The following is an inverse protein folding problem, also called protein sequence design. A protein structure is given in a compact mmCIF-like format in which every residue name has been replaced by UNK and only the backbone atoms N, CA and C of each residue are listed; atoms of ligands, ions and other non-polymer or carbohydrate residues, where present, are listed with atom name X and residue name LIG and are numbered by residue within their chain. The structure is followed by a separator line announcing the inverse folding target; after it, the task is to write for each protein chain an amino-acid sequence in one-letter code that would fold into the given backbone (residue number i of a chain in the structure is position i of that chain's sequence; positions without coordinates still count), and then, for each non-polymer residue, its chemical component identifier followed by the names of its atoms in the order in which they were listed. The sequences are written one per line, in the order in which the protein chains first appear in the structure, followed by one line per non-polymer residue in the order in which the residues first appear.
data_IF_401901438244
#
_entry.id   IF_401901438244
#
_cell.length_a   1.000
_cell.length_b   1.000
_cell.length_c   1.000
_cell.angle_alpha   90.00
_cell.angle_beta   90.00
_cell.angle_gamma   90.00
#
_symmetry.space_group_name_H-M   'P 1'
#
loop_
_entity.id
_entity.type
_entity.pdbx_description
1 polymer ?
#
# COMPACT_ATOMS: atom_id res chain seq x y z
N UNK A 1 -31.41 73.61 -20.84
CA UNK A 1 -30.80 72.91 -19.88
C UNK A 1 -31.26 71.35 -20.54
N UNK A 2 -30.21 70.70 -21.05
CA UNK A 2 -28.97 70.22 -20.56
C UNK A 2 -29.07 68.75 -20.80
N UNK A 3 -28.90 68.40 -22.23
CA UNK A 3 -27.13 68.06 -22.69
C UNK A 3 -26.94 66.56 -21.67
N UNK A 4 -25.59 66.44 -23.24
CA UNK A 4 -24.70 65.00 -22.92
C UNK A 4 -25.42 63.79 -23.01
N UNK A 5 -24.45 63.11 -23.98
CA UNK A 5 -23.57 63.21 -24.67
C UNK A 5 -23.21 61.76 -25.28
N UNK A 6 -22.85 61.63 -26.53
CA UNK A 6 -22.42 60.25 -27.29
C UNK A 6 -20.62 60.35 -26.81
N UNK A 7 -19.96 59.43 -26.33
CA UNK A 7 -18.88 59.55 -25.96
C UNK A 7 -18.47 58.10 -26.94
N UNK A 8 -17.87 58.35 -28.19
CA UNK A 8 -17.04 57.06 -28.54
C UNK A 8 -15.53 57.09 -27.75
N UNK A 9 -15.46 55.92 -26.91
CA UNK A 9 -14.38 55.39 -26.39
C UNK A 9 -13.69 54.59 -28.03
N UNK A 10 -12.50 55.31 -28.01
CA UNK A 10 -12.05 54.55 -29.39
C UNK A 10 -10.67 53.81 -28.09
N UNK A 11 -11.16 52.75 -28.03
CA UNK A 11 -10.05 51.89 -27.71
C UNK A 11 -8.61 51.53 -28.39
N UNK A 12 -7.71 51.97 -27.86
CA UNK A 12 -6.59 52.02 -28.62
C UNK A 12 -6.37 50.60 -28.35
N UNK A 13 -6.49 49.79 -29.02
CA UNK A 13 -5.40 48.53 -29.18
C UNK A 13 -3.82 48.83 -29.04
N UNK A 14 -3.43 49.29 -27.82
CA UNK A 14 -1.90 49.43 -27.71
C UNK A 14 -1.68 47.71 -28.30
N UNK A 15 -1.26 47.10 -29.10
CA UNK A 15 -0.64 45.97 -29.24
C UNK A 15 -0.02 45.37 -27.80
N UNK A 16 -0.54 44.39 -27.17
CA UNK A 16 0.44 43.85 -26.74
C UNK A 16 1.13 42.79 -27.65
N UNK A 17 2.11 43.00 -27.69
CA UNK A 17 3.30 42.07 -28.11
C UNK A 17 2.93 41.03 -26.80
N UNK A 18 2.22 39.66 -26.93
CA UNK A 18 2.22 38.77 -26.31
C UNK A 18 3.46 37.87 -27.59
N UNK A 19 4.57 38.08 -27.13
CA UNK A 19 5.63 37.07 -27.28
C UNK A 19 5.16 35.55 -26.05
N UNK A 20 3.94 35.21 -26.74
CA UNK A 20 3.74 33.98 -26.70
C UNK A 20 4.33 32.80 -26.51
N UNK A 21 5.17 32.78 -25.32
CA UNK A 21 6.29 32.49 -24.71
C UNK A 21 6.16 30.44 -24.61
N UNK A 22 6.41 29.60 -25.43
CA UNK A 22 5.77 28.52 -25.06
C UNK A 22 6.60 27.74 -23.31
N UNK A 23 5.64 27.49 -22.51
CA UNK A 23 6.08 26.90 -21.39
C UNK A 23 6.38 25.74 -21.66
N UNK A 24 7.65 25.03 -20.98
CA UNK A 24 7.40 23.73 -20.91
C UNK A 24 6.87 23.07 -19.40
N UNK A 25 5.95 21.71 -19.52
CA UNK A 25 5.57 21.46 -18.30
C UNK A 25 5.83 19.94 -18.24
N UNK A 26 5.24 19.11 -17.01
CA UNK A 26 4.98 17.94 -17.18
C UNK A 26 3.62 17.74 -16.43
N UNK A 27 3.38 16.91 -17.90
CA UNK A 27 1.30 16.58 -17.86
C UNK A 27 0.79 15.71 -16.78
N UNK A 28 1.38 15.04 -16.38
CA UNK A 28 1.46 14.34 -14.80
C UNK A 28 1.36 15.20 -13.85
N UNK A 29 1.83 16.01 -13.30
CA UNK A 29 2.12 16.81 -12.38
C UNK A 29 0.57 17.32 -11.61
N UNK A 30 -0.32 17.49 -12.57
CA UNK A 30 -1.49 18.01 -11.89
C UNK A 30 -2.17 17.36 -11.27
N UNK A 31 -1.56 15.95 -10.62
CA UNK A 31 -2.22 15.04 -9.54
C UNK A 31 -0.70 14.22 -9.14
N UNK A 32 -0.87 14.26 -7.75
CA UNK A 32 -0.49 12.90 -6.81
C UNK A 32 -0.09 11.32 -8.03
N UNK A 33 0.90 10.93 -8.13
CA UNK A 33 1.06 9.68 -8.67
C UNK A 33 0.68 8.41 -7.88
N UNK A 34 -0.38 8.19 -7.23
CA UNK A 34 -0.15 7.07 -6.28
C UNK A 34 0.32 5.74 -6.99
N UNK A 35 1.27 4.89 -6.66
CA UNK A 35 1.49 3.55 -7.13
C UNK A 35 1.88 2.40 -5.98
N UNK A 36 1.08 1.37 -5.81
CA UNK A 36 1.10 0.05 -5.35
C UNK A 36 2.15 -0.72 -6.38
N UNK A 37 2.80 -1.34 -5.67
CA UNK A 37 3.22 -2.04 -6.57
C UNK A 37 3.85 -3.60 -5.84
N UNK A 38 4.41 -4.74 -6.74
CA UNK A 38 4.53 -5.73 -6.09
C UNK A 38 6.39 -5.86 -5.97
N UNK A 39 6.68 -5.58 -4.77
CA UNK A 39 8.46 -6.05 -4.76
C UNK A 39 9.13 -6.47 -5.22
N UNK A 40 8.90 -7.71 -5.69
CA UNK A 40 9.22 -8.55 -6.56
C UNK A 40 9.10 -8.25 -8.01
N UNK A 41 8.76 -7.58 -8.26
CA UNK A 41 8.39 -6.80 -9.44
C UNK A 41 8.97 -5.76 -9.94
N UNK A 42 9.53 -5.54 -11.15
CA UNK A 42 10.07 -4.07 -11.47
C UNK A 42 8.45 -3.40 -11.81
N UNK A 43 8.82 -2.10 -11.05
CA UNK A 43 7.17 -0.77 -11.73
C UNK A 43 7.88 -0.21 -12.69
N UNK A 44 7.32 0.04 -14.08
CA UNK A 44 7.62 0.88 -15.09
C UNK A 44 6.36 1.79 -15.04
N UNK A 45 7.19 3.22 -14.60
CA UNK A 45 6.32 4.17 -15.08
C UNK A 45 6.74 5.53 -16.12
N UNK A 46 5.85 5.85 -17.19
CA UNK A 46 6.02 6.34 -18.07
C UNK A 46 5.47 7.67 -18.34
N UNK A 47 6.47 8.57 -18.76
CA UNK A 47 5.90 10.70 -18.88
C UNK A 47 6.64 11.15 -19.39
N UNK A 48 6.09 12.57 -19.65
CA UNK A 48 6.70 13.19 -21.01
C UNK A 48 6.56 14.68 -20.24
N UNK A 49 7.68 15.15 -21.02
CA UNK A 49 7.20 16.95 -21.40
C UNK A 49 6.47 17.53 -22.22
N UNK A 50 5.52 18.31 -21.76
CA UNK A 50 4.75 19.40 -23.23
C UNK A 50 4.86 20.74 -22.95
N UNK A 51 4.66 21.44 -24.21
CA UNK A 51 4.19 22.55 -24.26
C UNK A 51 3.08 23.63 -24.57
N UNK A 52 3.00 24.75 -23.53
CA UNK A 52 1.41 25.58 -23.16
C UNK A 52 2.26 26.66 -23.59
N UNK A 53 0.92 28.03 -24.51
CA UNK A 53 0.96 29.07 -24.87
C UNK A 53 0.10 29.75 -22.88
N UNK A 54 -0.45 29.22 -22.57
CA UNK A 54 -1.33 29.81 -21.56
C UNK A 54 -0.63 29.30 -20.31
N UNK A 55 -0.52 30.16 -19.20
CA UNK A 55 -0.32 30.38 -18.16
C UNK A 55 -1.37 29.23 -16.88
N UNK A 56 -2.06 28.85 -17.59
CA UNK A 56 -2.90 27.58 -17.60
C UNK A 56 -2.43 26.49 -18.29
N UNK A 57 -2.17 25.32 -17.83
CA UNK A 57 -2.15 23.85 -18.52
C UNK A 57 -3.44 23.63 -19.14
N UNK A 58 -3.44 23.62 -20.65
CA UNK A 58 -4.80 23.12 -20.75
C UNK A 58 -3.88 22.44 -22.28
N UNK A 59 -4.56 21.29 -22.94
CA UNK A 59 -3.85 20.77 -23.68
C UNK A 59 -4.03 21.77 -25.58
N UNK A 60 -2.72 22.27 -25.46
CA UNK A 60 -2.12 23.49 -26.66
C UNK A 60 -1.60 22.70 -27.73
N UNK A 61 -2.52 22.89 -29.05
CA UNK A 61 -1.63 22.33 -29.83
C UNK A 61 -0.69 23.27 -30.26
N UNK A 62 -0.14 23.94 -29.58
CA UNK A 62 1.16 24.58 -29.86
C UNK A 62 2.62 23.37 -29.80
N UNK A 63 2.68 24.10 -31.47
CA UNK A 63 4.56 23.28 -31.65
C UNK A 63 5.46 24.60 -31.48
N UNK A 64 6.87 23.99 -31.02
CA UNK A 64 8.18 24.20 -30.86
C UNK A 64 8.66 24.88 -32.20
N UNK A 65 9.04 25.96 -32.35
CA UNK A 65 9.75 26.70 -33.70
C UNK A 65 11.50 26.33 -33.91
N UNK A 66 11.94 25.42 -32.51
CA UNK A 66 12.88 24.86 -32.58
C UNK A 66 13.32 23.47 -31.80
N UNK A 67 14.41 23.35 -31.40
CA UNK A 67 14.98 21.92 -30.43
C UNK A 67 14.60 22.48 -29.30
N UNK A 68 13.73 22.07 -28.45
CA UNK A 68 14.27 22.49 -26.66
C UNK A 68 14.59 21.31 -25.76
N UNK A 69 15.43 21.37 -24.92
CA UNK A 69 16.28 20.46 -24.75
C UNK A 69 15.57 20.45 -23.13
N UNK A 70 15.23 19.84 -22.22
CA UNK A 70 15.09 19.61 -20.90
C UNK A 70 15.86 18.88 -20.07
N UNK A 71 15.75 19.27 -18.59
CA UNK A 71 16.48 18.49 -18.15
C UNK A 71 15.65 18.27 -16.71
N UNK A 72 15.56 17.39 -16.22
CA UNK A 72 14.93 16.56 -15.11
C UNK A 72 16.01 16.15 -13.32
N UNK A 73 15.36 16.46 -12.68
CA UNK A 73 15.71 15.29 -11.59
C UNK A 73 15.29 15.15 -10.74
N UNK A 74 15.48 14.35 -9.35
CA UNK A 74 14.97 13.99 -8.31
C UNK A 74 15.07 14.78 -7.11
N UNK A 75 14.45 16.07 -6.72
CA UNK A 75 14.53 16.88 -6.32
C UNK A 75 14.23 16.94 -4.59
N UNK A 76 14.83 16.65 -3.56
CA UNK A 76 14.70 16.05 -1.87
C UNK A 76 14.28 17.11 -0.94
N UNK A 77 14.35 18.04 -1.83
CA UNK A 77 13.71 19.60 -0.80
C UNK A 77 12.27 19.54 -1.35
N UNK A 78 11.68 19.36 -2.28
CA UNK A 78 10.68 18.68 -2.63
C UNK A 78 9.47 18.05 -1.75
N UNK A 79 10.04 17.00 -1.41
CA UNK A 79 9.57 16.46 -0.26
C UNK A 79 9.82 16.79 1.09
N UNK A 80 9.90 17.86 1.62
CA UNK A 80 10.04 18.67 2.79
C UNK A 80 8.85 19.42 2.32
N UNK A 81 8.75 20.34 1.30
CA UNK A 81 7.80 20.86 0.88
C UNK A 81 6.38 20.07 1.04
N UNK A 82 6.01 19.37 0.41
CA UNK A 82 5.41 18.45 0.17
C UNK A 82 4.72 17.79 1.37
N UNK A 83 5.69 17.45 2.35
CA UNK A 83 5.23 16.83 3.71
C UNK A 83 4.68 18.25 5.00
N UNK A 84 5.61 19.14 4.24
CA UNK A 84 5.14 20.32 4.88
C UNK A 84 3.49 20.98 4.82
N UNK A 85 3.29 20.90 3.48
CA UNK A 85 2.03 21.55 3.12
C UNK A 85 1.17 20.31 3.19
N UNK A 86 1.34 19.01 3.10
CA UNK A 86 -0.15 18.47 3.67
C UNK A 86 0.02 17.84 4.27
N UNK A 87 0.76 17.77 5.82
CA UNK A 87 0.73 17.40 6.76
C UNK A 87 0.88 16.25 7.27
N UNK A 88 2.51 15.73 5.83
CA UNK A 88 2.56 14.41 5.85
C UNK A 88 4.20 14.03 6.46
N UNK A 89 4.46 12.31 6.37
CA UNK A 89 5.95 12.35 6.61
C UNK A 89 6.43 11.49 5.96
N UNK A 90 6.17 11.38 4.77
CA UNK A 90 6.68 10.44 3.76
C UNK A 90 8.86 10.81 3.23
N UNK A 91 9.17 9.95 3.99
CA UNK A 91 10.84 9.61 3.17
C UNK A 91 10.75 10.17 1.79
N UNK A 92 11.96 10.31 1.32
CA UNK A 92 12.13 10.33 0.06
C UNK A 92 12.37 8.90 -0.69
N UNK A 93 12.38 8.58 -1.72
CA UNK A 93 12.55 6.99 -2.21
C UNK A 93 14.00 6.67 -2.12
N UNK A 94 14.62 6.00 -1.63
CA UNK A 94 16.04 6.08 -1.72
C UNK A 94 16.86 5.89 -3.37
N UNK A 95 17.68 6.29 -3.35
CA UNK A 95 18.26 6.13 -4.84
C UNK A 95 18.58 5.62 -5.62
N UNK A 96 19.18 4.25 -4.77
CA UNK A 96 19.42 2.61 -5.34
C UNK A 96 18.20 2.04 -5.48
N UNK A 97 16.90 2.52 -5.27
CA UNK A 97 15.44 2.18 -5.96
C UNK A 97 15.32 1.99 -7.45
N UNK A 98 15.91 3.32 -7.74
CA UNK A 98 14.74 3.85 -9.05
C UNK A 98 16.18 4.14 -10.16
N UNK A 99 15.94 4.08 -11.42
CA UNK A 99 16.45 4.68 -12.21
C UNK A 99 15.37 5.55 -13.07
N UNK A 100 15.97 7.02 -13.78
CA UNK A 100 14.88 7.97 -14.03
C UNK A 100 15.84 8.10 -14.95
N UNK A 101 15.10 8.43 -16.56
CA UNK A 101 15.40 9.24 -17.59
C UNK A 101 15.33 10.60 -17.24
N UNK A 102 16.51 11.12 -17.80
CA UNK A 102 16.75 12.55 -16.73
C UNK A 102 16.94 13.93 -18.33
N UNK A 103 16.55 13.60 -19.20
CA UNK A 103 17.03 14.44 -20.26
C UNK A 103 15.89 14.12 -21.28
N UNK A 104 15.51 14.39 -22.01
CA UNK A 104 14.95 14.59 -23.01
C UNK A 104 14.77 16.29 -23.97
N UNK A 105 14.15 15.79 -25.22
CA UNK A 105 14.20 16.92 -25.99
C UNK A 105 12.87 16.89 -26.98
N UNK A 106 12.12 18.30 -26.83
CA UNK A 106 10.54 18.28 -28.37
C UNK A 106 11.47 18.95 -28.92
N UNK A 107 11.72 17.97 -30.15
CA UNK A 107 11.80 18.20 -31.38
C UNK A 107 10.81 19.45 -32.00
N UNK A 108 11.72 19.99 -32.73
CA UNK A 108 11.46 21.59 -33.65
C UNK A 108 10.02 20.84 -34.18
N UNK A 109 8.89 21.45 -34.33
CA UNK A 109 7.20 21.20 -34.92
C UNK A 109 6.51 20.23 -34.07
N UNK A 110 7.30 20.06 -32.50
CA UNK A 110 6.28 18.87 -31.47
C UNK A 110 5.75 20.15 -30.62
N UNK A 111 4.82 19.23 -30.00
CA UNK A 111 4.52 19.72 -28.97
C UNK A 111 4.54 18.72 -27.60
N UNK A 112 5.27 17.79 -27.77
CA UNK A 112 5.56 16.55 -26.57
C UNK A 112 7.81 15.84 -26.58
N UNK A 113 8.08 15.74 -26.08
CA UNK A 113 9.00 14.73 -26.32
C UNK A 113 8.64 13.34 -26.36
N UNK A 114 9.55 12.88 -26.30
CA UNK A 114 9.46 11.57 -26.32
C UNK A 114 9.11 10.72 -24.69
N UNK A 115 8.78 9.50 -24.77
CA UNK A 115 8.95 8.98 -23.61
C UNK A 115 10.12 9.09 -22.67
N UNK A 116 9.68 9.82 -21.20
CA UNK A 116 10.39 9.53 -20.12
C UNK A 116 10.30 8.02 -19.34
N UNK A 117 11.41 7.58 -18.62
CA UNK A 117 10.88 6.40 -18.02
C UNK A 117 11.53 6.62 -16.25
N UNK A 118 10.55 5.98 -15.57
CA UNK A 118 11.13 6.12 -14.16
C UNK A 118 10.64 4.38 -14.15
N UNK A 119 11.76 3.96 -13.76
CA UNK A 119 11.84 2.30 -13.38
C UNK A 119 12.35 2.19 -12.21
N UNK A 120 11.26 1.63 -11.11
CA UNK A 120 11.45 1.30 -9.35
C UNK A 120 11.71 -0.60 -9.14
N UNK A 121 13.06 -0.49 -8.69
CA UNK A 121 13.53 -1.68 -7.96
C UNK A 121 13.60 -1.80 -6.69
N UNK A 122 12.52 -2.09 -5.76
CA UNK A 122 12.82 -1.77 -4.25
C UNK A 122 13.02 -3.20 -3.55
N UNK A 123 13.09 -4.54 -3.88
CA UNK A 123 13.19 -5.67 -3.44
C UNK A 123 14.32 -5.46 -2.44
N UNK A 124 13.40 -5.77 -0.72
CA UNK A 124 15.03 -5.54 0.29
C UNK A 124 15.83 -4.67 0.47
N UNK A 125 15.55 -3.58 -0.09
CA UNK A 125 15.84 -2.15 0.19
C UNK A 125 14.89 -1.13 1.10
N UNK A 126 13.62 -1.34 0.86
CA UNK A 126 12.46 -0.29 1.45
C UNK A 126 12.13 -1.73 2.18
N UNK A 127 11.29 -1.19 3.26
CA UNK A 127 9.96 -1.74 4.27
C UNK A 127 8.65 -1.94 3.42
N UNK A 128 8.26 -2.95 3.61
CA UNK A 128 7.32 -3.30 3.03
C UNK A 128 6.14 -2.21 3.45
N UNK A 129 5.16 -1.50 2.60
CA UNK A 129 3.80 -1.23 2.96
C UNK A 129 4.04 0.10 3.62
N UNK A 130 5.33 0.68 3.94
CA UNK A 130 5.56 2.20 3.86
C UNK A 130 5.71 2.96 2.87
N UNK A 131 4.97 4.28 2.60
CA UNK A 131 4.76 4.75 1.64
C UNK A 131 6.19 5.80 1.24
N UNK A 132 6.64 6.05 0.15
CA UNK A 132 8.38 7.09 -0.26
C UNK A 132 7.18 7.71 -1.38
N UNK A 133 8.18 9.10 -0.75
CA UNK A 133 7.97 9.88 -2.04
C UNK A 133 9.10 10.04 -2.47
N UNK A 134 8.67 10.34 -4.59
CA UNK A 134 9.71 10.22 -5.26
C UNK A 134 9.14 11.55 -6.17
N UNK A 135 10.03 12.83 -6.21
CA UNK A 135 9.26 14.47 -6.69
C UNK A 135 10.52 14.40 -7.67
N UNK A 136 10.07 13.96 -9.50
CA UNK A 136 10.98 14.34 -10.36
C UNK A 136 10.32 16.18 -10.98
N UNK A 137 11.66 16.66 -10.94
CA UNK A 137 11.46 18.40 -11.18
C UNK A 137 12.25 18.31 -12.65
N UNK A 138 11.64 19.14 -13.60
CA UNK A 138 12.28 20.14 -14.15
C UNK A 138 13.30 21.12 -13.43
N UNK A 139 14.42 20.87 -14.28
CA UNK A 139 15.85 21.63 -13.58
C UNK A 139 16.16 22.76 -14.46
N UNK A 140 15.95 22.43 -15.78
CA UNK A 140 16.53 23.45 -17.06
C UNK A 140 15.69 23.13 -17.80
N UNK A 141 15.75 24.12 -18.81
CA UNK A 141 14.91 24.09 -19.81
C UNK A 141 15.48 24.93 -21.18
N UNK A 142 16.26 24.98 -22.44
CA UNK A 142 16.71 25.40 -22.86
C UNK A 142 15.83 25.59 -24.63
N UNK A 143 15.88 26.55 -24.74
CA UNK A 143 14.66 27.11 -26.23
C UNK A 143 13.85 27.62 -25.78
N UNK A 144 12.79 27.48 -24.27
CA UNK A 144 12.00 27.59 -24.20
C UNK A 144 11.92 28.39 -23.25
N UNK A 145 10.87 28.69 -22.10
CA UNK A 145 10.64 28.87 -20.41
C UNK A 145 10.27 27.80 -19.93
N UNK A 146 10.26 27.35 -18.61
CA UNK A 146 9.79 26.59 -17.73
C UNK A 146 8.12 27.33 -17.42
N UNK A 147 7.06 26.31 -16.96
CA UNK A 147 6.16 27.11 -16.20
C UNK A 147 6.33 27.15 -15.21
N UNK A 148 5.47 27.59 -14.24
CA UNK A 148 5.69 28.24 -13.09
C UNK A 148 4.93 27.13 -12.28
N UNK A 149 3.82 26.51 -12.88
CA UNK A 149 2.85 25.38 -11.64
C UNK A 149 3.30 23.86 -11.79
N UNK A 150 3.54 23.56 -13.23
CA UNK A 150 3.23 22.12 -13.43
C UNK A 150 4.82 21.75 -13.80
N UNK A 151 5.75 21.94 -13.10
CA UNK A 151 7.32 21.63 -12.86
C UNK A 151 7.48 20.10 -12.36
N UNK A 152 6.64 19.75 -10.94
CA UNK A 152 7.35 18.95 -10.38
C UNK A 152 6.16 17.86 -10.32
N UNK A 153 6.38 16.41 -11.17
CA UNK A 153 5.40 14.97 -10.97
C UNK A 153 5.95 14.31 -9.22
N UNK A 154 4.86 14.47 -8.54
CA UNK A 154 4.88 13.59 -7.01
C UNK A 154 4.54 12.06 -7.32
N UNK A 155 5.51 11.19 -7.16
CA UNK A 155 5.25 9.41 -7.16
C UNK A 155 5.28 9.97 -5.67
N UNK A 156 4.14 8.76 -5.21
CA UNK A 156 3.88 8.04 -3.80
C UNK A 156 3.92 6.51 -3.77
N UNK A 157 5.05 6.27 -3.70
CA UNK A 157 5.46 4.63 -3.97
C UNK A 157 5.52 3.75 -2.81
N UNK A 158 4.15 2.86 -2.68
CA UNK A 158 4.17 1.95 -1.91
C UNK A 158 4.51 0.50 -2.26
N UNK A 159 5.24 -0.58 -1.63
CA UNK A 159 5.69 -1.80 -1.83
C UNK A 159 5.18 -2.64 -1.47
N UNK A 160 4.47 -3.52 -1.89
CA UNK A 160 3.85 -4.98 -0.77
C UNK A 160 5.14 -6.48 -1.29
N UNK A 161 5.58 -6.88 -0.54
CA UNK A 161 6.60 -7.93 -0.34
C UNK A 161 5.38 -9.35 -0.60
N UNK A 162 5.78 -10.63 -1.25
CA UNK A 162 4.90 -11.68 -1.03
C UNK A 162 4.89 -12.70 0.24
N UNK A 163 4.06 -12.47 1.09
CA UNK A 163 3.21 -12.81 2.04
C UNK A 163 4.18 -14.13 2.89
N UNK A 164 4.99 -14.92 1.75
CA UNK A 164 5.71 -16.33 2.10
C UNK A 164 7.29 -15.50 2.38
N UNK A 165 7.48 -14.56 1.99
CA UNK A 165 9.03 -13.53 2.55
C UNK A 165 9.20 -12.83 3.32
N UNK A 166 7.54 -12.58 4.34
CA UNK A 166 7.34 -11.90 5.29
C UNK A 166 7.66 -12.19 6.72
N UNK A 167 8.16 -11.58 7.92
CA UNK A 167 8.48 -13.17 9.06
C UNK A 167 7.57 -12.77 9.54
N UNK A 168 7.46 -14.09 10.59
CA UNK A 168 6.34 -14.32 11.36
C UNK A 168 6.56 -14.34 12.72
N UNK A 169 5.96 -13.73 13.61
CA UNK A 169 6.23 -13.36 15.18
C UNK A 169 7.06 -14.70 15.59
N UNK A 170 7.82 -14.31 16.93
CA UNK A 170 7.64 -14.82 17.98
C UNK A 170 6.85 -15.58 18.73
N UNK A 171 6.63 -16.69 18.91
CA UNK A 171 5.30 -16.67 20.30
C UNK A 171 5.80 -17.29 21.18
N UNK A 172 7.30 -17.16 22.20
CA UNK A 172 7.93 -17.79 23.26
C UNK A 172 7.14 -17.29 24.14
N UNK A 173 6.62 -16.19 24.12
CA UNK A 173 5.80 -15.09 24.74
C UNK A 173 4.22 -15.03 25.07
N UNK A 174 3.86 -16.06 23.86
CA UNK A 174 2.34 -15.96 23.78
C UNK A 174 1.74 -16.43 24.78
N UNK A 175 0.45 -16.07 25.08
CA UNK A 175 -0.75 -16.22 26.00
C UNK A 175 -2.02 -16.79 25.71
N UNK A 176 -2.66 -17.73 25.97
CA UNK A 176 -3.79 -18.01 25.30
C UNK A 176 -4.88 -17.43 26.12
N UNK A 177 -5.51 -15.77 26.27
CA UNK A 177 -6.41 -15.11 27.11
C UNK A 177 -7.58 -15.62 26.94
N UNK A 178 -8.36 -16.19 26.20
CA UNK A 178 -9.49 -16.71 25.64
C UNK A 178 -10.20 -18.09 24.75
N UNK A 179 -10.44 -18.32 25.22
CA UNK A 179 -11.27 -19.48 24.04
C UNK A 179 -12.51 -20.38 24.06
N UNK A 180 -13.25 -20.09 23.03
CA UNK A 180 -14.93 -20.67 23.31
C UNK A 180 -15.17 -22.08 23.65
N UNK A 181 -14.27 -22.74 23.57
CA UNK A 181 -13.90 -24.12 23.14
C UNK A 181 -12.78 -25.06 23.28
N UNK A 182 -12.69 -26.20 23.97
CA UNK A 182 -11.44 -27.09 23.85
C UNK A 182 -11.78 -28.36 23.87
N UNK A 183 -10.71 -29.17 23.55
CA UNK A 183 -10.99 -30.76 23.70
C UNK A 183 -9.71 -30.78 24.77
N UNK A 184 -10.18 -31.18 25.93
CA UNK A 184 -9.05 -31.60 27.09
C UNK A 184 -9.13 -33.14 27.03
N UNK A 185 -9.98 -34.04 26.87
CA UNK A 185 -10.07 -35.17 27.26
C UNK A 185 -10.14 -36.52 25.82
N UNK A 186 -10.26 -35.86 24.60
CA UNK A 186 -10.53 -36.46 23.44
C UNK A 186 -9.40 -36.78 22.45
N UNK A 187 -8.71 -35.86 22.95
CA UNK A 187 -7.31 -35.70 21.99
C UNK A 187 -6.38 -36.45 22.65
N UNK A 188 -5.78 -36.79 23.87
CA UNK A 188 -5.25 -36.83 25.03
C UNK A 188 -4.87 -35.49 25.96
N UNK A 189 -3.96 -35.91 26.47
CA UNK A 189 -3.27 -34.65 27.62
C UNK A 189 -2.51 -33.47 26.81
N UNK A 190 -1.44 -34.01 25.96
CA UNK A 190 -0.55 -33.78 25.22
C UNK A 190 -1.24 -32.95 23.96
N UNK A 191 -2.72 -32.64 23.49
CA UNK A 191 -3.22 -32.05 22.23
C UNK A 191 -4.54 -31.55 22.74
N UNK A 192 -5.05 -31.09 21.52
CA UNK A 192 -6.95 -30.50 21.68
C UNK A 192 -7.18 -29.22 21.90
N UNK A 193 -5.79 -28.72 23.16
CA UNK A 193 -6.08 -27.92 23.83
C UNK A 193 -5.53 -26.78 23.57
N UNK A 194 -6.19 -25.28 23.13
CA UNK A 194 -6.14 -24.20 23.00
C UNK A 194 -4.34 -23.35 22.70
N UNK A 195 -3.27 -23.99 23.70
CA UNK A 195 -2.62 -23.65 23.46
C UNK A 195 -1.58 -24.53 22.29
N UNK A 196 -2.18 -25.43 21.82
CA UNK A 196 -1.43 -26.56 20.68
C UNK A 196 -1.99 -25.73 19.48
N UNK A 197 -2.33 -24.44 19.29
CA UNK A 197 -2.83 -23.69 18.03
C UNK A 197 -1.37 -22.89 17.67
N UNK A 198 -0.66 -22.55 18.53
CA UNK A 198 0.64 -21.57 18.41
C UNK A 198 1.70 -22.00 18.81
N UNK A 199 1.95 -23.91 19.61
CA UNK A 199 3.10 -24.14 20.13
C UNK A 199 4.33 -24.51 19.26
N UNK A 200 3.95 -24.44 18.11
CA UNK A 200 5.28 -25.14 16.75
C UNK A 200 5.44 -25.95 16.06
N UNK A 201 4.56 -26.84 16.72
CA UNK A 201 4.21 -28.03 16.41
C UNK A 201 3.03 -28.28 15.62
N UNK A 202 3.31 -28.81 14.13
CA UNK A 202 2.41 -28.78 12.89
C UNK A 202 1.72 -30.19 13.20
N UNK A 203 1.95 -31.03 14.41
CA UNK A 203 1.38 -32.26 14.52
C UNK A 203 0.24 -32.00 16.41
N UNK A 204 0.50 -31.24 16.62
CA UNK A 204 -0.32 -30.75 17.56
C UNK A 204 -1.75 -29.42 16.68
N UNK A 205 -2.51 -29.37 17.98
CA UNK A 205 -3.66 -28.79 17.24
C UNK A 205 -4.45 -28.19 18.41
N UNK A 206 -5.02 -27.07 17.99
CA UNK A 206 -6.54 -26.74 19.32
C UNK A 206 -7.63 -27.66 18.29
N UNK A 207 -8.15 -27.90 19.37
CA UNK A 207 -9.50 -28.90 18.83
C UNK A 207 -10.73 -28.01 19.86
N UNK A 208 -12.06 -27.95 19.01
CA UNK A 208 -12.83 -27.49 19.79
C UNK A 208 -13.62 -28.95 20.79
N UNK A 209 -14.31 -29.19 21.62
CA UNK A 209 -14.89 -29.87 22.11
C UNK A 209 -15.45 -30.74 21.36
N UNK A 210 -15.06 -31.87 21.09
CA UNK A 210 -16.10 -33.36 20.65
C UNK A 210 -16.64 -34.31 21.18
N UNK A 211 -15.88 -34.68 22.48
CA UNK A 211 -15.96 -35.72 23.68
C UNK A 211 -16.92 -35.07 24.41
N UNK A 212 -17.99 -35.54 24.51
CA UNK A 212 -19.21 -35.06 25.62
C UNK A 212 -19.85 -34.25 25.88
N UNK A 213 -19.59 -33.52 24.46
CA UNK A 213 -20.20 -32.16 24.33
C UNK A 213 -19.71 -31.66 22.40
N UNK A 214 -20.06 -31.12 21.64
CA UNK A 214 -20.09 -30.21 20.54
C UNK A 214 -20.92 -29.14 20.53
N UNK A 215 -20.37 -27.91 21.14
CA UNK A 215 -20.97 -26.97 20.74
C UNK A 215 -20.67 -26.14 18.92
N UNK A 216 -21.64 -25.32 18.81
CA UNK A 216 -22.04 -24.67 17.43
C UNK A 216 -21.05 -24.12 17.46
N UNK A 217 -20.50 -23.50 16.00
CA UNK A 217 -20.00 -21.95 15.90
C UNK A 217 -20.61 -21.01 15.96
N UNK A 218 -20.05 -19.70 15.93
CA UNK A 218 -18.60 -19.52 16.15
C UNK A 218 -17.59 -19.81 17.25
N UNK A 219 -16.98 -20.69 16.86
CA UNK A 219 -15.41 -20.96 17.47
C UNK A 219 -14.17 -19.64 17.91
N UNK A 220 -13.64 -19.26 18.86
CA UNK A 220 -12.89 -18.73 18.72
C UNK A 220 -11.63 -18.90 19.41
N UNK A 221 -10.84 -18.25 19.41
CA UNK A 221 -9.42 -18.38 20.59
C UNK A 221 -8.55 -16.43 20.69
N UNK A 222 -8.56 -16.39 21.35
CA UNK A 222 -7.57 -15.01 21.91
C UNK A 222 -6.29 -15.20 22.28
N UNK A 223 -5.40 -14.54 21.92
CA UNK A 223 -4.11 -14.66 21.96
C UNK A 223 -3.77 -13.16 22.64
N UNK A 224 -2.48 -13.23 23.45
CA UNK A 224 -1.95 -12.05 24.06
C UNK A 224 -0.15 -12.36 23.11
N UNK A 225 0.25 -11.33 22.68
CA UNK A 225 1.44 -11.92 22.02
C UNK A 225 2.65 -11.72 22.79
N UNK A 226 2.76 -10.85 23.99
CA UNK A 226 3.19 -10.63 25.22
C UNK A 226 3.70 -9.05 24.78
N UNK A 227 3.83 -8.43 23.65
CA UNK A 227 4.39 -7.18 23.34
C UNK A 227 3.42 -6.68 22.29
N UNK A 228 3.79 -5.41 22.10
CA UNK A 228 2.81 -4.61 20.54
C UNK A 228 3.54 -4.90 19.52
N UNK A 229 3.38 -5.07 18.39
CA UNK A 229 4.20 -4.97 16.98
C UNK A 229 2.62 -4.41 15.80
N UNK A 230 3.27 -4.41 14.81
CA UNK A 230 2.94 -4.28 13.74
C UNK A 230 2.31 -5.02 13.11
N UNK A 231 1.14 -5.62 13.07
CA UNK A 231 0.55 -6.67 12.46
C UNK A 231 0.47 -6.69 10.85
N UNK A 232 0.82 -7.18 10.19
CA UNK A 232 0.55 -7.25 8.54
C UNK A 232 -0.68 -7.95 8.11
N UNK A 233 -0.82 -9.00 8.63
CA UNK A 233 -1.40 -10.53 8.67
C UNK A 233 -1.49 -11.51 9.40
N UNK A 234 -1.48 -12.46 8.79
CA UNK A 234 -1.65 -13.65 9.53
C UNK A 234 -1.46 -15.12 9.15
N UNK A 235 -0.51 -16.16 9.53
CA UNK A 235 -0.50 -17.60 9.06
C UNK A 235 -1.46 -18.36 9.97
N UNK A 236 -1.80 -19.52 9.11
CA UNK A 236 -2.73 -20.69 9.76
C UNK A 236 -2.25 -21.73 9.27
N UNK A 237 -2.53 -22.96 9.72
CA UNK A 237 -2.25 -24.30 9.55
C UNK A 237 -3.51 -25.07 9.48
N UNK A 238 -3.55 -26.05 8.87
CA UNK A 238 -4.85 -27.07 9.57
C UNK A 238 -3.77 -28.45 9.99
N UNK A 239 -5.31 -28.83 10.58
CA UNK A 239 -4.80 -30.05 11.16
C UNK A 239 -4.74 -31.19 9.79
N UNK A 240 -3.33 -31.91 10.32
CA UNK A 240 -3.06 -32.70 9.63
C UNK A 240 -3.64 -33.78 9.00
N UNK A 241 -4.93 -34.19 9.36
CA UNK A 241 -5.80 -35.04 8.92
C UNK A 241 -7.20 -35.03 10.01
N UNK A 242 -8.07 -36.12 8.60
CA UNK A 242 -9.63 -36.10 9.06
C UNK A 242 -10.24 -35.15 8.20
N UNK A 243 -11.41 -34.26 9.50
CA UNK A 243 -12.26 -33.42 9.18
C UNK A 243 -11.56 -32.03 9.68
N UNK A 244 -13.14 -31.31 10.12
CA UNK A 244 -13.16 -30.40 10.84
C UNK A 244 -11.77 -28.67 10.77
N UNK A 245 -11.52 -29.06 9.31
CA UNK A 245 -10.94 -27.59 8.70
C UNK A 245 -12.18 -26.49 8.43
N UNK A 246 -11.04 -25.36 9.24
CA UNK A 246 -11.93 -23.71 8.95
C UNK A 246 -11.95 -23.62 7.63
N UNK A 247 -13.63 -23.02 7.39
CA UNK A 247 -13.86 -22.74 5.98
C UNK A 247 -13.94 -20.70 6.10
N UNK A 248 -14.42 -20.43 7.19
CA UNK A 248 -14.18 -18.86 7.10
C UNK A 248 -14.19 -18.80 8.81
N UNK A 249 -13.57 -17.31 8.58
CA UNK A 249 -13.10 -17.09 9.79
C UNK A 249 -12.79 -15.21 9.88
N UNK A 250 -12.60 -14.78 10.91
CA UNK A 250 -12.93 -13.53 10.92
C UNK A 250 -11.86 -13.02 12.05
N UNK A 251 -10.60 -12.09 11.85
CA UNK A 251 -9.59 -11.94 12.60
C UNK A 251 -9.68 -9.84 13.33
N UNK A 252 -10.05 -10.17 14.44
CA UNK A 252 -9.54 -8.92 14.83
C UNK A 252 -8.35 -8.82 16.00
N UNK A 253 -8.03 -7.30 15.99
CA UNK A 253 -6.92 -7.42 16.65
C UNK A 253 -7.36 -6.00 18.06
N UNK A 254 -6.25 -6.41 18.95
CA UNK A 254 -6.18 -5.18 20.12
C UNK A 254 -5.26 -4.21 20.89
N UNK A 255 -5.07 -3.59 20.95
CA UNK A 255 -4.12 -2.78 21.88
C UNK A 255 -4.06 -3.25 23.34
N UNK A 256 -5.33 -3.57 24.20
CA UNK A 256 -5.68 -3.36 25.29
C UNK A 256 -6.79 -4.28 25.69
N UNK A 257 -6.71 -5.56 24.85
CA UNK A 257 -7.52 -7.14 25.16
C UNK A 257 -9.01 -6.78 25.46
N UNK A 258 -9.43 -5.26 25.24
CA UNK A 258 -10.71 -4.86 25.89
C UNK A 258 -11.47 -4.46 24.64
N UNK A 259 -10.69 -3.28 23.66
CA UNK A 259 -11.32 -2.70 22.47
C UNK A 259 -11.00 -3.51 21.45
N UNK A 260 -11.69 -4.02 20.59
CA UNK A 260 -11.58 -4.67 19.35
C UNK A 260 -11.76 -4.25 17.92
N UNK A 261 -10.52 -4.13 17.37
CA UNK A 261 -11.15 -3.76 15.68
C UNK A 261 -10.75 -4.51 14.78
N UNK A 262 -11.57 -4.76 13.71
CA UNK A 262 -11.75 -5.82 12.69
C UNK A 262 -10.66 -5.97 11.55
N UNK A 263 -9.66 -6.84 11.44
CA UNK A 263 -8.73 -7.08 10.78
C UNK A 263 -9.16 -8.15 9.69
N UNK A 264 -10.43 -8.38 9.25
CA UNK A 264 -10.80 -8.61 8.27
C UNK A 264 -11.64 -9.95 8.26
N UNK A 265 -12.03 -10.31 7.27
CA UNK A 265 -12.82 -11.79 7.12
C UNK A 265 -12.42 -12.48 5.59
N UNK A 266 -12.41 -13.60 6.01
CA UNK A 266 -11.31 -14.87 5.31
C UNK A 266 -12.37 -16.00 4.86
N UNK A 267 -13.19 -15.88 3.80
CA UNK A 267 -13.18 -17.33 3.22
C UNK A 267 -12.56 -18.48 2.27
N UNK A 268 -13.25 -19.53 2.28
CA UNK A 268 -12.71 -20.46 1.46
C UNK A 268 -11.15 -21.01 1.81
N UNK A 269 -11.01 -20.88 3.05
CA UNK A 269 -9.72 -21.35 3.81
C UNK A 269 -9.09 -22.81 3.31
N UNK A 270 -8.19 -23.02 2.90
CA UNK A 270 -7.33 -24.17 2.42
C UNK A 270 -8.39 -25.46 3.00
N UNK A 271 -8.21 -26.65 3.04
CA UNK A 271 -8.63 -27.60 3.29
C UNK A 271 -8.25 -29.09 3.22
N UNK A 272 -7.19 -29.18 3.76
CA UNK A 272 -6.26 -30.79 3.52
C UNK A 272 -5.32 -30.52 5.10
N UNK A 273 -4.58 -32.09 4.16
CA UNK A 273 -3.68 -32.27 6.02
C UNK A 273 -2.58 -31.50 5.64
N UNK A 274 -1.80 -30.22 7.14
CA UNK A 274 -1.50 -29.44 6.57
C UNK A 274 -0.87 -28.48 5.82
N UNK A 275 -2.05 -27.77 5.41
CA UNK A 275 -2.15 -26.71 4.15
C UNK A 275 -2.16 -25.72 5.44
N UNK A 276 -1.47 -24.99 4.83
CA UNK A 276 -0.79 -23.46 5.41
C UNK A 276 -1.18 -22.29 4.66
N UNK A 277 -1.68 -21.69 4.94
CA UNK A 277 -2.34 -20.59 4.51
C UNK A 277 -1.40 -18.91 4.88
N UNK A 278 -1.36 -18.17 4.56
CA UNK A 278 -0.66 -16.85 4.55
C UNK A 278 -1.98 -15.59 3.93
N UNK A 279 -2.02 -14.64 4.79
CA UNK A 279 -3.04 -13.25 4.09
C UNK A 279 -2.23 -12.37 4.74
N UNK A 280 -2.16 -11.26 4.16
CA UNK A 280 -2.23 -9.77 4.89
C UNK A 280 -4.13 -9.41 5.13
N UNK A 281 -3.80 -8.23 6.50
CA UNK A 281 -4.79 -7.81 6.16
C UNK A 281 -4.81 -6.85 5.43
N UNK A 282 -6.16 -6.13 5.38
CA UNK A 282 -6.56 -4.45 4.80
C UNK A 282 -6.15 -3.91 5.51
N UNK A 283 -4.85 -3.37 5.19
CA UNK A 283 -3.46 -2.43 5.90
C UNK A 283 -3.48 -2.80 7.35
N UNK A 284 -1.85 -2.81 8.12
CA UNK A 284 -1.87 -3.26 8.84
C UNK A 284 -2.26 -2.54 10.58
N UNK A 285 -2.00 -3.55 11.29
CA UNK A 285 -2.65 -3.38 12.69
C UNK A 285 -1.53 -2.91 13.88
N UNK A 286 -1.68 -1.96 14.29
CA UNK A 286 -1.05 -1.93 15.93
C UNK A 286 -1.27 -2.61 16.78
N UNK A 287 -1.34 -4.22 17.07
CA UNK A 287 -1.66 -5.01 18.00
C UNK A 287 -0.55 -5.51 18.95
N UNK A 288 -0.95 -5.92 20.20
CA UNK A 288 -0.85 -6.62 21.51
C UNK A 288 -1.64 -7.93 21.39
N UNK A 289 -2.67 -8.17 21.21
CA UNK A 289 -3.49 -9.25 20.98
C UNK A 289 -4.09 -9.49 19.87
N UNK A 290 -4.74 -10.82 19.22
CA UNK A 290 -5.33 -10.91 18.68
C UNK A 290 -6.45 -11.96 18.51
N UNK A 291 -8.09 -12.35 18.06
CA UNK A 291 -8.83 -13.25 18.14
C UNK A 291 -9.40 -13.89 16.17
N UNK A 292 -9.12 -14.67 16.53
CA UNK A 292 -9.20 -15.74 15.33
C UNK A 292 -10.52 -16.02 15.60
N UNK A 293 -12.00 -15.96 15.07
CA UNK A 293 -12.89 -16.38 15.25
C UNK A 293 -13.40 -17.43 13.34
N UNK A 294 -13.57 -18.75 14.15
CA UNK A 294 -13.73 -19.50 12.63
C UNK A 294 -15.39 -19.33 12.86
N UNK A 295 -16.48 -19.19 11.87
CA UNK A 295 -18.01 -18.70 11.76
C UNK A 295 -18.66 -19.47 11.23
N UNK A 296 -17.44 -20.59 9.92
CA UNK A 296 -18.15 -21.93 10.00
C UNK A 296 -16.78 -22.78 9.22
N UNK A 297 -17.16 -24.13 9.25
CA UNK A 297 -16.69 -25.17 9.01
C UNK A 297 -16.68 -26.21 8.03
N UNK A 298 -16.00 -26.75 7.21
CA UNK A 298 -16.19 -27.90 5.84
C UNK A 298 -16.84 -28.78 6.33
N UNK A 299 -18.18 -29.22 5.03
CA UNK A 299 -18.71 -30.57 5.61
C UNK A 299 -20.26 -29.86 6.47
N UNK A 300 -20.05 -28.43 6.89
CA UNK A 300 -21.36 -28.57 7.98
C UNK A 300 -21.43 -28.83 9.40
N UNK A 301 -19.85 -28.96 9.95
CA UNK A 301 -19.54 -29.73 11.08
C UNK A 301 -19.53 -28.22 12.00
N UNK A 302 -19.57 -29.01 13.30
CA UNK A 302 -19.55 -27.84 14.31
C UNK A 302 -17.88 -27.50 14.97
N UNK A 303 -17.56 -28.48 14.99
CA UNK A 303 -16.00 -28.73 15.54
C UNK A 303 -15.04 -28.44 14.55
N UNK A 304 -13.97 -27.65 15.04
CA UNK A 304 -13.01 -27.72 14.26
C UNK A 304 -11.88 -27.27 15.39
N UNK A 305 -10.66 -27.56 14.23
CA UNK A 305 -9.28 -27.67 14.31
C UNK A 305 -8.33 -27.20 13.84
N UNK A 306 -7.39 -26.47 14.44
CA UNK A 306 -6.22 -25.47 14.23
C UNK A 306 -4.65 -25.81 14.65
N UNK A 307 -3.93 -26.52 13.62
CA UNK A 307 -2.68 -27.10 14.56
C UNK A 307 -1.91 -25.78 14.48
N UNK A 308 -1.73 -24.67 13.37
CA UNK A 308 -0.85 -23.75 14.08
C UNK A 308 -1.39 -22.21 13.58
N UNK A 309 -1.09 -20.81 14.20
CA UNK A 309 -1.51 -19.80 13.56
C UNK A 309 -0.23 -18.78 14.50
N UNK A 310 -0.12 -17.82 13.44
CA UNK A 310 1.31 -16.78 13.90
C UNK A 310 1.04 -15.83 12.92
N UNK A 311 0.96 -14.43 13.60
CA UNK A 311 1.19 -13.22 13.23
C UNK A 311 2.42 -12.98 11.91
N UNK A 312 1.76 -12.50 10.99
CA UNK A 312 2.89 -11.69 9.91
C UNK A 312 3.01 -10.53 10.56
N UNK A 313 4.52 -9.95 11.32
CA UNK A 313 4.23 -8.94 11.56
C UNK A 313 6.14 -8.38 11.87
N UNK A 314 5.98 -7.01 11.77
CA UNK A 314 7.37 -6.25 11.62
C UNK A 314 7.40 -6.00 13.39
N UNK A 315 8.94 -6.78 14.16
CA UNK A 315 9.26 -5.91 15.28
C UNK A 315 9.35 -4.51 15.14
N UNK A 316 8.88 -3.77 15.54
CA UNK A 316 9.65 -2.23 15.47
C UNK A 316 10.24 -2.18 16.38
#
# INVERSE_FOLDING_TARGET
MAASAVLCSFALLSGCSDDDVCKVYIPEAKALQIKNFDLGEELREVFHVAVTASDYVTRSGKEVGGDVKVQLTVDEAKVQEYNSLCGTDYPLLPSDCYTLTTETVIPAGESSSADLVLTVNAQGKIQPFDSYLLPVTITSVEGAQADHIQQTVYYLLSGAEDVWAMPLADRSTWQVVEVSSEETSGEGSDNGHAIHAFDGLKGTFWHTQWKGNEPQPPHHIVVDMGQEVKMLGFQYVSRDHGEAWPQEMTMETSLDGSKWESAGTYSDLPAGAKEEFRSYFPGFKQARYFRLTITAVYSGKWATAVAEINAISIIK
#
